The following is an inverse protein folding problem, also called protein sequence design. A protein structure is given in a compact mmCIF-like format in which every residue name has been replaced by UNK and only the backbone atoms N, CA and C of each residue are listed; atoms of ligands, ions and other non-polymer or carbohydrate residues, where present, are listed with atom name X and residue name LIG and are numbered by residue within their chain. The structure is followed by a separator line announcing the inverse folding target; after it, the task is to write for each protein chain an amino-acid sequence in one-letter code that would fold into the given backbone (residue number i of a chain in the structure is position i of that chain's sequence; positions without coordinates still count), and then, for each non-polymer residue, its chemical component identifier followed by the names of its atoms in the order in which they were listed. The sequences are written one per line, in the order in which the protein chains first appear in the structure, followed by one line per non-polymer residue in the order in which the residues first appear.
data_IF_086956137900
#
_entry.id   IF_086956137900
#
_cell.length_a   1.000
_cell.length_b   1.000
_cell.length_c   1.000
_cell.angle_alpha   90.00
_cell.angle_beta   90.00
_cell.angle_gamma   90.00
#
_symmetry.space_group_name_H-M   'P 1'
#
loop_
_entity.id
_entity.type
_entity.pdbx_description
1 polymer ?
#
# COMPACT_ATOMS: atom_id res chain seq x y z
N UNK A 1 -24.77 -6.48 11.53
CA UNK A 1 -23.59 -6.80 10.13
C UNK A 1 -22.74 -5.66 10.29
N UNK A 2 -21.43 -5.56 10.95
CA UNK A 2 -20.77 -4.42 11.10
C UNK A 2 -19.48 -4.66 9.71
N UNK A 3 -19.37 -3.55 9.13
CA UNK A 3 -18.93 -3.17 8.13
C UNK A 3 -17.77 -3.14 8.52
N UNK A 4 -16.72 -4.44 8.06
CA UNK A 4 -15.30 -4.06 8.42
C UNK A 4 -14.39 -3.32 7.35
N UNK A 5 -14.75 -1.62 7.11
CA UNK A 5 -14.24 -1.17 5.85
C UNK A 5 -12.84 -1.05 6.52
N UNK A 6 -11.53 -1.19 6.47
CA UNK A 6 -10.23 -0.98 6.60
C UNK A 6 -10.49 -0.85 4.93
N UNK A 7 -10.63 0.60 4.70
CA UNK A 7 -10.43 1.32 3.40
C UNK A 7 -8.88 0.95 2.60
N UNK A 8 -8.68 0.09 1.89
CA UNK A 8 -7.90 -0.83 1.30
C UNK A 8 -6.86 -0.08 -0.07
N UNK A 9 -6.45 1.07 0.77
CA UNK A 9 -5.56 2.11 -0.13
C UNK A 9 -3.95 1.55 -0.32
N UNK A 10 -3.77 1.01 -1.57
CA UNK A 10 -2.13 0.47 -2.21
C UNK A 10 -2.03 1.37 -2.76
N UNK A 11 -0.47 1.78 -1.91
CA UNK A 11 0.20 2.77 -2.60
C UNK A 11 1.71 2.10 -3.80
N UNK A 12 1.36 2.11 -5.02
CA UNK A 12 2.42 1.51 -5.33
C UNK A 12 3.44 2.76 -6.65
N UNK A 13 4.47 2.31 -6.39
CA UNK A 13 5.28 2.75 -7.02
C UNK A 13 5.92 2.25 -8.35
N UNK A 14 6.19 3.06 -9.28
CA UNK A 14 6.70 2.12 -10.30
C UNK A 14 8.13 3.66 -10.61
N UNK A 15 9.31 2.92 -11.39
CA UNK A 15 10.61 3.70 -11.14
C UNK A 15 11.25 3.80 -12.54
N UNK A 16 10.96 4.51 -13.36
CA UNK A 16 11.94 4.42 -14.51
C UNK A 16 12.46 5.34 -14.75
N UNK A 17 13.88 5.69 -15.31
CA UNK A 17 15.03 6.82 -15.51
C UNK A 17 14.59 7.63 -15.00
N UNK A 18 14.87 8.53 -13.51
CA UNK A 18 14.98 9.03 -12.83
C UNK A 18 13.32 9.78 -12.40
N UNK A 19 12.09 9.40 -12.90
CA UNK A 19 10.99 9.70 -12.95
C UNK A 19 10.01 8.88 -11.52
N UNK A 20 10.05 9.39 -10.64
CA UNK A 20 8.70 8.36 -10.07
C UNK A 20 7.05 8.41 -9.89
N UNK A 21 6.66 7.15 -10.66
CA UNK A 21 5.27 7.27 -11.13
C UNK A 21 4.82 6.51 -9.80
N UNK A 22 3.59 6.92 -9.32
CA UNK A 22 3.12 6.42 -8.21
C UNK A 22 1.46 6.27 -8.54
N UNK A 23 0.87 4.67 -8.35
CA UNK A 23 -0.54 4.78 -8.86
C UNK A 23 -1.10 4.12 -7.50
N UNK A 24 -2.21 4.91 -7.36
CA UNK A 24 -3.15 4.40 -6.18
C UNK A 24 -4.19 3.62 -6.34
N UNK A 25 -4.31 2.35 -5.51
CA UNK A 25 -5.49 1.82 -5.97
C UNK A 25 -6.09 1.74 -4.74
N UNK A 26 -7.07 1.95 -4.74
CA UNK A 26 -8.25 1.81 -3.98
C UNK A 26 -9.67 1.50 -3.91
N UNK A 27 -10.74 1.98 -3.01
CA UNK A 27 -12.79 1.74 -3.45
C UNK A 27 -12.45 2.78 -3.65
N UNK A 28 -12.22 4.26 -2.97
CA UNK A 28 -12.21 5.31 -2.56
C UNK A 28 -11.71 6.05 -3.87
N UNK A 29 -12.43 6.64 -4.82
CA UNK A 29 -11.94 6.99 -5.92
C UNK A 29 -11.76 8.67 -5.50
N UNK A 30 -12.94 9.04 -5.19
CA UNK A 30 -12.33 10.79 -4.99
C UNK A 30 -11.31 10.65 -3.74
N UNK A 31 -11.19 9.71 -2.57
CA UNK A 31 -10.05 10.40 -2.17
C UNK A 31 -8.63 10.40 -2.70
N UNK A 32 -8.43 9.09 -3.61
CA UNK A 32 -7.11 8.91 -4.32
C UNK A 32 -7.03 10.25 -5.78
N UNK A 33 -8.16 10.32 -6.40
CA UNK A 33 -7.99 11.43 -7.03
C UNK A 33 -7.52 13.15 -6.41
N UNK A 34 -8.14 13.45 -5.13
CA UNK A 34 -7.75 14.31 -4.46
C UNK A 34 -6.32 14.56 -3.99
N UNK A 35 -5.82 12.92 -3.40
CA UNK A 35 -4.12 12.86 -3.48
C UNK A 35 -3.36 12.96 -4.97
N UNK A 36 -4.02 12.70 -5.81
CA UNK A 36 -3.46 13.06 -7.01
C UNK A 36 -3.21 14.26 -7.21
N UNK A 37 -3.67 15.26 -6.80
CA UNK A 37 -3.88 16.50 -7.40
C UNK A 37 -2.67 17.00 -5.93
N UNK A 38 -2.78 16.71 -5.11
CA UNK A 38 -2.13 17.34 -3.95
C UNK A 38 -0.58 17.16 -3.97
N UNK A 39 -0.35 15.61 -4.63
CA UNK A 39 1.21 15.31 -4.56
C UNK A 39 2.16 15.19 -5.89
N UNK A 40 0.95 15.41 -6.98
CA UNK A 40 1.82 15.46 -8.28
C UNK A 40 2.50 16.58 -7.99
N UNK A 41 4.19 16.45 -8.86
CA UNK A 41 4.68 17.69 -9.07
C UNK A 41 5.52 17.20 -9.95
N UNK A 42 7.08 18.30 -10.08
CA UNK A 42 7.33 18.06 -11.05
C UNK A 42 8.78 16.70 -11.47
N UNK A 43 8.81 16.18 -10.16
CA UNK A 43 9.69 14.46 -10.12
C UNK A 43 8.70 14.20 -9.77
N UNK A 44 7.07 13.71 -9.30
CA UNK A 44 6.63 13.18 -8.84
C UNK A 44 5.09 12.95 -9.49
N UNK A 45 4.72 11.75 -10.33
CA UNK A 45 3.60 11.65 -10.99
C UNK A 45 2.66 10.82 -10.18
N UNK A 46 1.56 11.14 -9.69
CA UNK A 46 0.54 10.76 -8.83
C UNK A 46 -0.89 10.64 -9.54
N UNK A 47 -1.24 8.85 -9.87
CA UNK A 47 -2.46 8.25 -10.86
C UNK A 47 -3.16 7.54 -10.01
N UNK A 48 -4.75 7.81 -9.66
CA UNK A 48 -5.42 7.10 -9.28
C UNK A 48 -5.55 5.85 -10.15
N UNK A 49 -6.11 4.57 -9.83
CA UNK A 49 -6.22 3.43 -10.96
C UNK A 49 -7.60 4.07 -10.83
N UNK A 50 -8.64 3.71 -11.94
CA UNK A 50 -9.85 4.25 -12.66
C UNK A 50 -10.50 3.42 -12.05
N UNK A 51 -12.15 3.02 -11.18
CA UNK A 51 -13.00 1.83 -11.05
C UNK A 51 -13.54 1.66 -12.03
N UNK A 52 -12.91 1.49 -13.60
CA UNK A 52 -13.72 1.42 -14.78
C UNK A 52 -14.62 -0.58 -13.81
N UNK A 53 -16.23 0.10 -14.98
CA UNK A 53 -16.80 -1.12 -14.91
C UNK A 53 -16.57 -2.57 -15.23
N UNK A 54 -15.00 -2.68 -15.72
CA UNK A 54 -14.83 -4.22 -16.33
C UNK A 54 -13.21 -4.26 -15.85
N UNK A 55 -13.05 -3.29 -15.11
CA UNK A 55 -11.78 -4.03 -14.90
C UNK A 55 -11.99 -4.38 -12.94
N UNK A 56 -11.58 -5.92 -13.00
CA UNK A 56 -11.69 -6.49 -12.28
C UNK A 56 -10.27 -5.95 -11.05
N UNK A 57 -10.67 -6.56 -9.94
CA UNK A 57 -8.76 -6.72 -8.68
C UNK A 57 -7.68 -7.72 -9.58
N UNK A 58 -8.12 -8.10 -10.48
CA UNK A 58 -7.18 -9.41 -10.83
C UNK A 58 -6.51 -8.46 -12.11
N UNK A 59 -6.92 -7.56 -12.80
CA UNK A 59 -6.16 -6.47 -13.55
C UNK A 59 -5.53 -6.06 -12.73
N UNK A 60 -5.78 -5.00 -11.33
CA UNK A 60 -4.81 -4.09 -10.93
C UNK A 60 -4.10 -5.39 -10.29
N UNK A 61 -4.00 -6.87 -9.76
CA UNK A 61 -2.85 -7.70 -9.30
C UNK A 61 -1.98 -7.74 -10.68
N UNK A 62 -2.53 -8.28 -12.17
CA UNK A 62 -1.70 -8.26 -13.13
C UNK A 62 -0.91 -7.32 -13.42
N UNK A 63 -1.31 -5.99 -13.53
CA UNK A 63 -0.17 -4.73 -13.73
C UNK A 63 0.54 -4.77 -13.01
N UNK A 64 0.41 -4.82 -11.13
CA UNK A 64 1.05 -4.97 -10.41
C UNK A 64 2.77 -5.84 -10.48
N UNK A 65 2.04 -6.94 -11.17
CA UNK A 65 2.93 -8.07 -10.79
C UNK A 65 4.08 -7.90 -12.29
N UNK A 66 3.88 -6.86 -13.05
CA UNK A 66 4.65 -6.80 -14.34
C UNK A 66 5.24 -5.47 -14.12
N UNK A 67 4.72 -4.55 -13.96
CA UNK A 67 5.20 -3.33 -14.05
C UNK A 67 5.77 -2.33 -12.75
N UNK A 68 5.85 -3.12 -11.54
CA UNK A 68 5.77 -2.10 -10.00
C UNK A 68 7.12 -2.63 -9.16
N UNK A 69 7.99 -1.67 -9.50
CA UNK A 69 9.45 -1.87 -8.82
C UNK A 69 9.05 -1.81 -7.18
N UNK A 70 8.05 -1.29 -6.33
CA UNK A 70 7.47 -1.06 -4.97
C UNK A 70 6.48 -0.98 -5.09
N UNK A 71 5.78 -1.63 -4.28
CA UNK A 71 4.64 -1.85 -3.10
C UNK A 71 4.35 -1.13 -1.41
N UNK A 72 3.50 -0.24 -1.35
CA UNK A 72 2.95 -0.06 -0.17
C UNK A 72 1.78 -0.19 0.15
N UNK A 73 1.64 -1.25 1.22
CA UNK A 73 0.41 -1.36 1.75
C UNK A 73 0.21 -0.84 2.73
N UNK A 74 -1.01 0.35 2.75
CA UNK A 74 -1.69 1.38 3.91
C UNK A 74 -2.40 0.77 4.73
N UNK A 75 -3.37 -0.43 4.01
CA UNK A 75 -3.85 -1.36 5.00
C UNK A 75 -3.14 -2.52 5.06
N UNK A 76 -2.40 -3.33 5.75
CA UNK A 76 -1.89 -4.61 5.72
C UNK A 76 -2.07 -5.80 5.72
N UNK A 77 -3.29 -5.57 6.69
CA UNK A 77 -4.12 -6.83 6.85
C UNK A 77 -5.52 -6.92 5.64
N UNK A 78 -4.95 -6.24 4.51
CA UNK A 78 -5.98 -6.21 3.44
C UNK A 78 -5.57 -7.58 2.37
N UNK A 79 -7.00 -8.38 2.23
CA UNK A 79 -6.09 -9.71 1.53
C UNK A 79 -6.21 -9.33 -0.03
N UNK A 80 -6.32 -7.95 -0.85
CA UNK A 80 -6.20 -7.67 -1.77
C UNK A 80 -4.93 -7.17 -1.99
N UNK A 81 -4.45 -6.39 -0.75
CA UNK A 81 -3.46 -5.97 -0.74
C UNK A 81 -2.30 -6.88 -0.59
N UNK A 82 -2.87 -7.67 0.27
CA UNK A 82 -1.21 -8.83 0.29
C UNK A 82 -1.24 -9.83 -0.93
N UNK A 83 -2.87 -10.39 -1.62
CA UNK A 83 -2.05 -10.89 -2.69
C UNK A 83 -1.38 -10.36 -4.28
N UNK A 84 -1.77 -8.50 -4.29
CA UNK A 84 -1.40 -7.77 -4.38
C UNK A 84 0.33 -7.87 -4.39
N UNK A 85 0.94 -7.84 -3.44
CA UNK A 85 1.65 -7.20 -2.86
C UNK A 85 2.11 -9.28 -3.15
N UNK A 86 1.98 -9.88 -3.17
CA UNK A 86 2.68 -11.32 -2.89
C UNK A 86 2.62 -11.74 -4.51
N UNK A 87 2.19 -11.16 -5.48
CA UNK A 87 2.28 -11.75 -6.46
C UNK A 87 3.61 -10.67 -7.05
N UNK A 88 3.71 -9.75 -7.19
CA UNK A 88 4.88 -8.84 -7.26
C UNK A 88 6.33 -9.76 -8.20
N UNK A 89 6.95 -9.16 -8.72
CA UNK A 89 8.26 -9.81 -9.13
C UNK A 89 9.43 -9.94 -7.76
N UNK A 90 10.05 -10.64 -8.45
CA UNK A 90 11.02 -11.20 -7.11
C UNK A 90 11.98 -10.16 -6.62
N UNK A 91 12.13 -9.07 -7.51
CA UNK A 91 13.03 -7.58 -7.17
C UNK A 91 12.17 -6.66 -6.69
N UNK A 92 11.27 -6.66 -6.37
CA UNK A 92 9.31 -5.48 -5.99
C UNK A 92 10.00 -5.71 -4.83
N UNK A 93 10.28 -4.49 -4.25
CA UNK A 93 10.65 -4.28 -2.88
C UNK A 93 8.91 -3.38 -2.00
N UNK A 94 8.72 -4.61 -1.20
CA UNK A 94 7.36 -4.61 -0.16
C UNK A 94 7.34 -3.88 0.96
N UNK A 95 6.56 -2.92 1.13
CA UNK A 95 6.30 -2.05 2.58
C UNK A 95 4.81 -2.20 2.85
N UNK A 96 4.90 -2.28 4.16
CA UNK A 96 3.81 -2.17 4.80
C UNK A 96 3.29 -1.70 6.14
N UNK A 97 2.52 -0.92 6.67
CA UNK A 97 2.78 -1.02 7.53
C UNK A 97 2.11 -1.32 8.80
N UNK A 98 2.82 -1.64 9.88
CA UNK A 98 3.20 -2.60 11.20
C UNK A 98 2.42 -2.47 11.78
N UNK A 99 1.46 -1.33 12.14
CA UNK A 99 0.50 -0.99 12.90
C UNK A 99 -0.58 -1.96 12.70
N UNK A 100 -0.65 -2.45 11.53
CA UNK A 100 -1.98 -3.36 10.72
C UNK A 100 -3.25 -2.97 10.94
N UNK A 101 -3.68 -2.48 11.96
CA UNK A 101 -5.37 -1.67 11.98
C UNK A 101 -5.26 -1.15 13.52
N UNK A 102 -5.91 -0.53 13.95
CA UNK A 102 -6.24 0.62 14.88
C UNK A 102 -5.74 -0.36 16.11
N UNK A 103 -5.27 0.37 17.17
CA UNK A 103 -5.58 -0.04 18.46
C UNK A 103 -6.85 -1.41 19.58
N UNK A 104 -6.41 -2.19 19.64
CA UNK A 104 -7.38 -3.49 19.63
C UNK A 104 -8.35 -3.98 18.29
N UNK A 105 -7.20 -3.90 17.77
CA UNK A 105 -8.16 -4.70 15.99
C UNK A 105 -7.66 -6.08 16.05
N UNK A 106 -6.82 -6.02 14.91
CA UNK A 106 -6.12 -7.43 14.35
C UNK A 106 -5.03 -7.62 14.99
N UNK A 107 -4.16 -6.93 15.85
CA UNK A 107 -3.26 -7.15 16.39
C UNK A 107 -2.83 -8.05 17.20
N UNK A 108 -4.18 -8.52 17.90
CA UNK A 108 -4.06 -9.75 18.82
C UNK A 108 -4.65 -10.89 17.94
N UNK A 109 -4.61 -10.94 16.45
CA UNK A 109 -5.11 -12.08 15.67
C UNK A 109 -4.24 -12.66 14.74
N UNK A 110 -3.07 -11.94 14.88
CA UNK A 110 -2.31 -11.70 13.41
C UNK A 110 -0.68 -11.83 13.73
N UNK A 111 -0.43 -12.52 13.71
CA UNK A 111 1.19 -13.13 14.00
C UNK A 111 2.21 -12.28 12.48
N UNK A 112 2.88 -11.18 12.57
CA UNK A 112 3.77 -10.94 11.40
C UNK A 112 4.20 -11.81 10.85
N UNK A 113 5.27 -12.72 11.46
CA UNK A 113 6.36 -13.38 11.20
C UNK A 113 5.52 -14.20 10.45
N UNK A 114 4.11 -14.83 10.45
CA UNK A 114 3.81 -16.11 10.08
C UNK A 114 2.89 -15.36 9.01
N UNK A 115 2.32 -14.10 8.73
CA UNK A 115 1.53 -13.49 8.15
C UNK A 115 2.81 -12.76 6.61
N UNK A 116 3.48 -11.92 7.28
CA UNK A 116 4.24 -11.34 6.33
C UNK A 116 5.16 -11.80 5.64
N UNK A 117 5.77 -12.46 4.47
CA UNK A 117 7.50 -12.95 4.15
C UNK A 117 8.42 -12.14 4.39
N UNK A 118 9.24 -12.77 5.16
CA UNK A 118 10.22 -12.09 5.78
C UNK A 118 11.58 -11.16 5.13
N UNK A 119 11.13 -11.29 3.90
CA UNK A 119 11.33 -9.77 2.99
C UNK A 119 10.85 -8.77 2.63
N UNK A 120 9.93 -8.72 3.57
CA UNK A 120 9.00 -7.70 3.14
C UNK A 120 9.85 -6.69 4.51
N UNK A 121 9.33 -5.35 4.12
CA UNK A 121 9.82 -4.13 5.02
C UNK A 121 8.59 -4.00 5.74
N UNK A 122 8.73 -3.52 7.09
CA UNK A 122 7.56 -2.92 7.75
C UNK A 122 7.51 -1.91 8.07
N UNK A 123 6.85 -0.69 7.97
CA UNK A 123 6.97 0.75 8.55
C UNK A 123 6.48 1.06 9.54
N UNK A 124 7.04 1.34 10.50
CA UNK A 124 6.62 1.94 11.77
C UNK A 124 6.06 3.01 11.67
N UNK A 125 4.96 3.70 11.92
CA UNK A 125 4.09 4.90 12.16
C UNK A 125 4.44 5.34 13.61
N UNK A 126 4.85 6.31 14.06
CA UNK A 126 5.04 7.20 15.09
C UNK A 126 4.47 8.48 15.00
N UNK A 127 3.24 8.64 15.83
CA UNK A 127 2.32 9.53 16.09
C UNK A 127 3.19 11.17 17.14
N UNK A 128 3.58 11.54 16.14
CA UNK A 128 3.94 12.69 17.12
C UNK A 128 3.24 13.53 17.81
N UNK A 129 4.13 14.66 18.87
CA UNK A 129 3.01 15.21 20.27
C UNK A 129 2.14 16.62 18.75
N UNK A 130 2.89 16.80 18.32
CA UNK A 130 2.63 18.09 17.13
C UNK A 130 1.42 17.07 16.20
N UNK A 131 0.95 16.07 15.99
CA UNK A 131 0.07 15.32 15.14
C UNK A 131 0.69 15.06 13.90
N UNK A 132 1.71 15.30 13.50
CA UNK A 132 2.69 14.50 12.52
C UNK A 132 2.94 13.12 12.75
N UNK A 133 3.09 12.70 11.42
CA UNK A 133 3.65 11.19 11.95
C UNK A 133 4.89 11.11 10.79
N UNK A 134 5.72 10.32 12.06
CA UNK A 134 6.98 9.82 11.60
C UNK A 134 7.01 8.20 11.35
N UNK A 135 7.39 7.79 9.53
CA UNK A 135 7.74 6.73 9.77
C UNK A 135 8.94 6.31 10.17
N UNK A 136 9.70 4.84 10.11
CA UNK A 136 10.76 4.30 10.06
C UNK A 136 10.79 3.02 9.41
N UNK A 137 11.79 2.62 8.80
CA UNK A 137 11.98 1.38 8.00
C UNK A 137 12.16 0.20 8.98
N UNK A 138 11.57 -0.40 9.82
CA UNK A 138 11.74 -1.69 10.52
C UNK A 138 12.42 -2.81 9.93
N UNK A 139 13.57 -3.44 10.37
CA UNK A 139 13.97 -4.80 9.92
C UNK A 139 13.62 -5.67 10.82
N UNK A 140 13.32 -6.63 9.61
CA UNK A 140 12.79 -7.76 10.43
C UNK A 140 14.45 -8.74 11.20
N UNK A 141 14.08 -9.26 12.26
CA UNK A 141 15.24 -9.75 13.11
C UNK A 141 15.07 -11.50 12.67
#
# INVERSE_FOLDING_TARGET
MRRFLIQPSVVISVQRRRRVTVLLFGDDYSWNSNLTTKFSNASLSVHAALPLANVTPVVDIAFCSRHCDAVLMTASASTFGWWLAYLTKPDTTIYYNSVFSKANGIERELNPQDFFPPHWKPLNLTKMHNGSVRFSVGWNK
#
